data_IF_060135376466
#
_entry.id   IF_060135376466
#
_cell.length_a   1.000
_cell.length_b   1.000
_cell.length_c   1.000
_cell.angle_alpha   90.00
_cell.angle_beta   90.00
_cell.angle_gamma   90.00
#
_symmetry.space_group_name_H-M   'P 1'
#
loop_
_entity.id
_entity.type
_entity.pdbx_description
1 polymer ?
#
# COMPACT_ATOMS: atom_id res chain seq x y z
N UNK A 1 -6.51 2.15 -6.54
CA UNK A 1 -6.82 2.56 -8.02
C UNK A 1 -6.46 4.50 -7.60
N UNK A 2 -5.71 4.85 -8.31
CA UNK A 2 -4.88 6.20 -8.97
C UNK A 2 -6.16 6.68 -9.95
N UNK A 3 -6.01 7.53 -10.29
CA UNK A 3 -7.41 8.44 -11.58
C UNK A 3 -6.00 9.33 -11.91
N UNK A 4 -6.33 9.44 -13.33
CA UNK A 4 -5.46 10.19 -14.17
C UNK A 4 -4.09 9.26 -13.76
N UNK A 5 -2.98 10.63 -14.29
CA UNK A 5 -1.38 10.18 -14.42
C UNK A 5 -0.86 10.42 -12.53
N UNK A 6 -0.16 9.74 -12.65
CA UNK A 6 0.64 9.98 -11.20
C UNK A 6 0.91 8.74 -10.71
N UNK A 7 2.24 8.88 -9.98
CA UNK A 7 2.90 7.73 -8.74
C UNK A 7 2.35 7.57 -7.67
N UNK A 8 1.93 6.33 -7.17
CA UNK A 8 1.72 6.30 -5.17
C UNK A 8 2.61 5.61 -4.70
N UNK A 9 3.69 5.51 -3.95
CA UNK A 9 4.28 5.03 -2.90
C UNK A 9 3.38 4.33 -1.77
N UNK A 10 2.54 2.99 -1.14
CA UNK A 10 2.23 2.83 -0.36
C UNK A 10 3.46 1.98 0.99
N UNK A 11 4.01 2.54 1.83
CA UNK A 11 4.37 2.32 3.20
C UNK A 11 3.81 2.09 3.98
N UNK A 12 4.44 0.34 4.53
CA UNK A 12 3.66 0.12 5.73
C UNK A 12 4.22 0.43 6.86
N UNK A 13 3.47 0.45 8.35
CA UNK A 13 3.84 0.55 9.39
C UNK A 13 3.83 -0.27 10.56
N UNK A 14 5.00 -0.45 11.41
CA UNK A 14 4.57 -1.99 12.10
C UNK A 14 3.79 -1.50 13.41
N UNK A 15 2.87 -2.30 13.73
CA UNK A 15 1.90 -2.53 14.68
C UNK A 15 2.19 -2.36 16.10
N UNK A 16 3.49 -2.19 16.37
CA UNK A 16 3.85 -1.80 17.42
C UNK A 16 3.66 0.03 17.33
N UNK A 17 3.91 0.66 16.77
CA UNK A 17 3.81 1.94 17.11
C UNK A 17 2.41 2.59 16.93
N UNK A 18 2.48 3.35 18.21
CA UNK A 18 0.80 3.62 18.50
C UNK A 18 1.07 5.40 18.45
N UNK A 19 0.12 5.55 17.17
CA UNK A 19 -0.13 7.37 17.33
C UNK A 19 -0.17 8.26 18.09
N UNK A 20 -0.73 7.79 19.23
CA UNK A 20 -1.27 8.33 20.09
C UNK A 20 -0.30 8.75 21.04
N UNK A 21 1.12 7.99 21.55
CA UNK A 21 1.86 7.58 22.15
C UNK A 21 3.65 7.71 21.91
N UNK A 22 3.39 8.35 20.79
CA UNK A 22 4.92 8.43 20.20
C UNK A 22 4.77 8.55 18.57
N UNK A 23 6.22 9.76 18.06
CA UNK A 23 6.26 10.21 17.21
C UNK A 23 6.19 8.36 16.19
N UNK A 24 6.18 9.04 15.13
CA UNK A 24 6.97 7.59 13.58
C UNK A 24 8.44 7.90 13.81
N UNK A 25 9.00 7.33 13.86
CA UNK A 25 10.64 6.71 13.56
C UNK A 25 10.62 5.78 12.43
N UNK A 26 11.82 6.39 11.12
CA UNK A 26 12.12 5.92 10.34
C UNK A 26 12.06 4.18 9.92
N UNK A 27 12.84 3.61 11.06
CA UNK A 27 13.12 2.13 11.38
C UNK A 27 11.65 1.56 11.44
N UNK A 28 10.54 2.52 11.69
CA UNK A 28 9.11 1.75 11.73
C UNK A 28 7.96 1.64 10.22
N UNK A 29 8.90 1.94 9.63
CA UNK A 29 8.61 1.79 8.06
C UNK A 29 8.71 0.80 7.76
N UNK A 30 7.70 0.15 6.98
CA UNK A 30 7.87 -1.63 6.42
C UNK A 30 8.42 -1.77 4.65
N UNK A 31 9.12 -1.98 4.77
CA UNK A 31 10.03 -2.61 3.20
C UNK A 31 9.26 -4.12 3.13
N UNK A 32 9.03 -4.28 1.88
CA UNK A 32 8.99 -3.75 0.17
C UNK A 32 7.69 -2.70 0.51
N UNK A 33 7.65 -1.55 0.06
CA UNK A 33 6.85 -0.54 -0.44
C UNK A 33 6.36 -0.91 -1.88
N UNK A 34 5.12 -0.43 -1.71
CA UNK A 34 3.84 -0.89 -2.54
C UNK A 34 3.86 0.53 -3.47
N UNK A 35 4.05 0.26 -4.92
CA UNK A 35 4.25 0.98 -5.86
C UNK A 35 3.33 0.90 -7.00
N UNK A 36 2.50 2.22 -7.26
CA UNK A 36 1.71 2.26 -8.16
C UNK A 36 1.72 3.41 -8.83
N UNK A 37 2.17 3.22 -10.55
CA UNK A 37 1.65 4.16 -11.68
C UNK A 37 1.16 4.25 -12.25
N UNK A 38 0.68 5.57 -13.27
CA UNK A 38 0.17 5.69 -14.40
C UNK A 38 0.95 6.89 -15.25
N UNK A 39 2.04 6.34 -16.54
CA UNK A 39 2.80 7.66 -17.39
C UNK A 39 2.21 7.97 -18.08
N UNK A 40 2.28 9.08 -18.64
CA UNK A 40 1.93 9.48 -19.65
C UNK A 40 1.65 8.85 -20.96
N UNK A 41 0.62 8.49 -21.64
CA UNK A 41 0.96 7.96 -22.82
C UNK A 41 -0.44 6.80 -22.65
N UNK A 42 -0.11 6.20 -21.18
CA UNK A 42 -1.15 5.06 -21.08
C UNK A 42 -2.59 5.56 -20.57
N UNK A 43 -3.33 4.10 -21.52
CA UNK A 43 -4.81 4.36 -21.72
C UNK A 43 -5.35 4.43 -19.96
N UNK A 44 -6.12 5.58 -20.22
CA UNK A 44 -6.78 5.73 -18.55
C UNK A 44 -7.38 4.38 -17.86
N UNK A 45 -8.41 3.62 -18.95
CA UNK A 45 -8.55 2.40 -18.52
C UNK A 45 -7.55 1.48 -18.51
N UNK A 46 -6.30 1.75 -18.87
CA UNK A 46 -5.48 0.41 -18.33
C UNK A 46 -5.31 0.00 -16.87
N UNK A 47 -4.88 -0.80 -16.40
CA UNK A 47 -4.55 -1.50 -15.08
C UNK A 47 -3.30 -0.46 -14.80
N UNK A 48 -3.25 -0.40 -13.62
CA UNK A 48 -2.01 0.42 -12.88
C UNK A 48 -0.62 0.21 -12.72
N UNK A 49 0.33 0.32 -13.47
CA UNK A 49 1.82 -0.42 -13.82
C UNK A 49 2.13 -0.24 -11.63
N UNK A 50 2.83 -1.88 -11.47
CA UNK A 50 3.28 -2.00 -10.33
C UNK A 50 4.72 -2.64 -10.38
N UNK A 51 5.92 -2.74 -9.73
CA UNK A 51 6.55 -3.86 -9.40
C UNK A 51 6.14 -5.07 -8.75
N UNK A 52 5.73 -6.11 -9.74
CA UNK A 52 4.67 -7.57 -9.25
C UNK A 52 5.33 -7.79 -8.19
N UNK A 53 6.74 -7.97 -7.62
CA UNK A 53 7.26 -9.16 -7.07
C UNK A 53 7.31 -8.15 -5.45
N UNK A 54 7.59 -7.04 -5.40
CA UNK A 54 7.51 -6.25 -4.00
C UNK A 54 5.66 -6.00 -3.45
N UNK A 55 5.14 -6.14 -4.50
CA UNK A 55 3.37 -5.71 -4.43
C UNK A 55 2.94 -6.98 -3.87
N UNK A 56 3.45 -8.21 -3.98
CA UNK A 56 2.83 -9.34 -3.12
C UNK A 56 3.73 -9.78 -2.23
N UNK A 57 4.93 -9.16 -2.11
CA UNK A 57 5.46 -9.24 -0.72
C UNK A 57 5.13 -8.66 0.05
N UNK A 58 4.86 -7.43 -0.31
CA UNK A 58 3.84 -6.42 0.51
C UNK A 58 2.60 -7.13 0.90
N UNK A 59 1.69 -7.57 0.58
CA UNK A 59 0.56 -7.78 1.00
C UNK A 59 0.65 -9.32 1.27
N UNK A 60 1.97 -9.98 1.20
CA UNK A 60 2.10 -11.30 2.12
C UNK A 60 2.22 -10.21 3.83
N UNK A 61 2.71 -9.77 3.93
CA UNK A 61 3.24 -8.84 4.92
C UNK A 61 2.12 -8.21 5.79
N UNK A 62 1.09 -7.65 4.98
CA UNK A 62 0.44 -6.58 5.36
C UNK A 62 -1.17 -8.19 6.07
N UNK A 63 -1.07 -9.18 5.64
CA UNK A 63 -1.55 -10.56 5.78
C UNK A 63 -1.56 -11.00 6.91
N UNK A 64 0.08 -10.85 7.45
CA UNK A 64 0.41 -10.82 8.68
C UNK A 64 0.03 -10.51 10.18
N UNK A 65 0.63 -8.62 9.61
CA UNK A 65 0.23 -7.72 10.60
C UNK A 65 -1.21 -7.64 10.92
N UNK A 66 -2.25 -8.03 10.08
CA UNK A 66 -3.27 -7.98 10.18
C UNK A 66 -3.84 -8.92 11.14
N UNK A 67 -3.20 -9.87 11.52
CA UNK A 67 -3.25 -11.03 12.98
C UNK A 67 -2.83 -10.42 13.76
N UNK A 68 -2.25 -9.52 13.71
CA UNK A 68 -1.74 -8.93 15.03
C UNK A 68 -2.50 -7.48 15.78
N UNK A 69 -3.04 -6.71 15.16
CA UNK A 69 -4.27 -5.64 15.59
C UNK A 69 -5.20 -5.34 13.93
N UNK A 70 -6.39 -4.64 14.63
CA UNK A 70 -7.50 -4.53 13.94
C UNK A 70 -7.34 -3.40 12.85
N UNK A 71 -6.56 -2.17 13.57
CA UNK A 71 -6.20 -1.42 12.46
C UNK A 71 -4.60 -1.48 12.04
N UNK A 72 -4.65 -0.51 11.43
CA UNK A 72 -3.06 -0.66 10.68
C UNK A 72 -2.94 0.72 10.02
N UNK A 73 -2.08 1.31 10.30
CA UNK A 73 -1.40 2.36 9.86
C UNK A 73 -0.58 2.19 8.35
N UNK A 74 -0.57 3.04 7.31
CA UNK A 74 0.18 3.65 6.11
C UNK A 74 0.51 4.99 5.92
N UNK A 75 1.44 4.92 5.32
CA UNK A 75 2.23 6.31 5.04
C UNK A 75 2.12 6.05 3.01
N UNK A 76 1.56 7.39 2.60
CA UNK A 76 1.24 7.59 1.13
C UNK A 76 2.28 8.39 0.51
N UNK A 77 3.02 8.38 -0.14
CA UNK A 77 3.80 9.56 -0.65
C UNK A 77 3.35 9.43 -2.35
N UNK A 78 2.90 10.58 -2.73
CA UNK A 78 2.47 11.16 -3.95
C UNK A 78 3.66 11.67 -4.66
N UNK A 79 3.83 11.45 -5.85
CA UNK A 79 4.68 12.10 -7.27
C UNK A 79 4.16 11.89 -8.20
N UNK A 80 4.67 12.54 -9.06
CA UNK A 80 4.23 12.35 -10.50
C UNK A 80 2.80 13.08 -10.72
N UNK A 81 2.48 13.93 -10.01
CA UNK A 81 0.76 14.54 -10.18
C UNK A 81 -0.31 13.29 -9.44
N UNK A 82 0.55 12.55 -8.73
CA UNK A 82 -0.46 12.02 -7.92
C UNK A 82 -1.13 12.96 -6.59
N UNK A 83 -2.49 12.96 -6.35
CA UNK A 83 -2.95 13.71 -5.34
C UNK A 83 -4.09 13.11 -4.17
N UNK A 84 -3.91 13.15 -2.99
CA UNK A 84 -4.87 12.64 -2.16
C UNK A 84 -6.31 12.44 -3.09
N UNK A 85 -6.76 13.30 -3.81
CA UNK A 85 -8.48 13.45 -4.47
C UNK A 85 -8.47 12.35 -5.12
N UNK A 86 -7.42 12.05 -6.05
CA UNK A 86 -7.61 10.87 -7.07
C UNK A 86 -6.75 9.78 -6.84
N UNK A 87 -6.93 8.77 -5.70
CA UNK A 87 -6.87 7.93 -5.10
C UNK A 87 -7.65 7.40 -4.20
N UNK A 88 -8.10 6.35 -4.88
CA UNK A 88 -9.34 4.90 -3.95
C UNK A 88 -8.30 3.63 -3.34
N UNK A 89 -8.26 3.45 -2.35
CA UNK A 89 -7.03 1.97 -2.35
C UNK A 89 -8.20 0.97 -1.09
N UNK A 90 -8.11 -0.11 -1.81
CA UNK A 90 -8.87 -0.71 -0.59
C UNK A 90 -7.65 -1.91 -1.06
N UNK A 91 -7.75 -3.18 -0.07
CA UNK A 91 -6.71 -4.49 0.65
C UNK A 91 -7.98 -5.36 0.44
N UNK A 92 -7.78 -6.48 -0.44
CA UNK A 92 -8.71 -7.86 -0.60
C UNK A 92 -7.84 -8.61 0.19
N UNK A 93 -8.79 -9.52 0.99
CA UNK A 93 -7.95 -10.72 1.69
C UNK A 93 -8.68 -11.65 1.17
N UNK A 94 -8.29 -12.96 0.76
CA UNK A 94 -8.98 -13.86 -0.12
C UNK A 94 -8.81 -14.95 1.25
N UNK A 95 -9.88 -15.56 1.68
CA UNK A 95 -10.19 -16.76 3.06
C UNK A 95 -9.43 -17.98 2.13
N UNK A 96 -8.53 -18.49 2.65
CA UNK A 96 -7.89 -19.40 2.76
C UNK A 96 -8.81 -20.57 3.12
N UNK A 97 -9.35 -21.39 1.73
CA UNK A 97 -10.03 -22.24 1.50
C UNK A 97 -9.54 -23.61 2.46
N UNK A 98 -9.46 -23.98 3.21
CA UNK A 98 -9.06 -24.92 4.14
C UNK A 98 -9.15 -25.95 3.75
N UNK A 99 -7.74 -26.62 2.83
CA UNK A 99 -8.10 -28.30 2.32
C UNK A 99 -8.56 -29.07 3.50
N UNK A 100 -10.23 -29.51 4.09
CA UNK A 100 -9.82 -30.36 4.31
C UNK A 100 -9.70 -31.69 4.09
#
# INVERSE_FOLDING_TARGET
>A
LLQGLGRLSVTGISQLWTPDLTNLMTRQLLEPTGQFWRSAGDPEDAPLKCLEADIQEFGERIAELAKVRKVMYFLFAFKDGAEKDNIKCSLMFKKNEAKG
#
